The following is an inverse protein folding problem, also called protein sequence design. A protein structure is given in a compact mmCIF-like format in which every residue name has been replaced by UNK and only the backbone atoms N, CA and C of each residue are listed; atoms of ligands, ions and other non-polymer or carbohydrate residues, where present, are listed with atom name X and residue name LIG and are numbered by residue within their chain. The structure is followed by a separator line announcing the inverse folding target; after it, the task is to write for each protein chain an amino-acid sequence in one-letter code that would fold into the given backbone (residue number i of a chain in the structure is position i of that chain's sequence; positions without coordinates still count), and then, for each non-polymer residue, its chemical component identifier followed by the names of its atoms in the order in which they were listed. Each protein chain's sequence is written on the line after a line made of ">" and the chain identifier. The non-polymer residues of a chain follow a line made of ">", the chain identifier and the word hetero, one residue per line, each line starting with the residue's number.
data_IF_851565528788
#
_entry.id   IF_851565528788
#
_cell.length_a   1.000
_cell.length_b   1.000
_cell.length_c   1.000
_cell.angle_alpha   90.00
_cell.angle_beta   90.00
_cell.angle_gamma   90.00
#
_symmetry.space_group_name_H-M   'P 1'
#
loop_
_entity.id
_entity.type
_entity.pdbx_description
1 polymer ?
#
# COMPACT_ATOMS: atom_id res chain seq x y z
N UNK A 1 7.63 21.64 -12.62
CA UNK A 1 8.25 20.09 -12.81
C UNK A 1 7.89 20.22 -14.13
N UNK A 2 8.45 19.83 -14.96
CA UNK A 2 8.07 19.86 -16.45
C UNK A 2 8.74 18.74 -17.07
N UNK A 3 8.45 17.69 -18.09
CA UNK A 3 8.54 16.21 -18.86
C UNK A 3 9.42 16.86 -19.58
N UNK A 4 10.24 15.94 -20.09
CA UNK A 4 10.80 16.35 -21.44
C UNK A 4 10.45 15.68 -22.54
N UNK A 5 9.46 14.96 -22.00
CA UNK A 5 7.94 14.79 -22.88
C UNK A 5 7.40 14.24 -22.89
N UNK A 6 6.01 14.24 -23.33
CA UNK A 6 4.41 13.23 -22.88
C UNK A 6 3.77 12.43 -23.55
N UNK A 7 4.25 12.77 -24.42
CA UNK A 7 4.57 11.95 -26.13
C UNK A 7 5.42 11.26 -26.42
N UNK A 8 6.04 10.88 -26.09
CA UNK A 8 7.76 10.32 -27.30
C UNK A 8 7.00 10.03 -28.63
N UNK A 9 5.86 9.36 -29.45
CA UNK A 9 5.42 8.66 -30.34
C UNK A 9 6.13 7.41 -30.35
N UNK A 10 6.14 6.83 -31.70
CA UNK A 10 6.11 4.88 -31.71
C UNK A 10 7.60 5.16 -32.05
N UNK A 11 8.22 4.04 -31.48
CA UNK A 11 9.30 3.97 -31.79
C UNK A 11 9.23 2.10 -32.50
N UNK A 12 10.95 1.91 -32.82
CA UNK A 12 10.85 0.09 -33.28
C UNK A 12 11.77 -0.63 -32.34
N UNK A 13 11.80 -1.48 -31.63
CA UNK A 13 12.32 -2.51 -30.93
C UNK A 13 13.28 -2.49 -30.84
N UNK A 14 14.47 -2.44 -32.02
CA UNK A 14 15.76 -1.72 -32.36
C UNK A 14 16.05 -0.67 -31.46
N UNK A 15 15.53 0.25 -32.18
CA UNK A 15 15.34 1.94 -31.34
C UNK A 15 15.95 2.14 -29.73
N UNK A 16 14.87 1.10 -29.00
CA UNK A 16 15.17 0.67 -27.58
C UNK A 16 14.83 -0.59 -27.15
N UNK A 17 16.38 -1.33 -27.85
CA UNK A 17 16.92 -2.63 -27.78
C UNK A 17 15.73 -3.85 -26.69
N UNK A 18 14.72 -3.62 -27.40
CA UNK A 18 13.58 -4.86 -27.02
C UNK A 18 14.23 -6.13 -27.75
N UNK A 19 14.27 -6.99 -27.17
CA UNK A 19 14.49 -8.17 -27.46
C UNK A 19 12.87 -8.94 -28.40
N UNK A 20 12.73 -8.56 -28.76
CA UNK A 20 10.95 -8.85 -30.21
C UNK A 20 11.40 -8.96 -31.59
N UNK A 21 11.38 -8.83 -32.58
CA UNK A 21 10.96 -8.86 -33.89
C UNK A 21 11.91 -7.41 -34.09
N UNK A 22 13.15 -7.07 -34.83
CA UNK A 22 13.44 -5.76 -34.96
C UNK A 22 12.40 -4.20 -35.18
N UNK A 23 12.11 -4.93 -35.96
CA UNK A 23 10.85 -3.76 -36.94
C UNK A 23 9.65 -3.64 -36.09
N UNK A 24 9.58 -4.68 -34.95
CA UNK A 24 8.52 -4.14 -34.00
C UNK A 24 8.29 -2.85 -33.22
N UNK A 25 6.90 -2.82 -33.70
CA UNK A 25 6.48 -0.88 -33.30
C UNK A 25 6.38 -1.44 -31.55
N UNK A 26 7.03 -0.11 -31.13
CA UNK A 26 6.89 -0.09 -29.42
C UNK A 26 6.16 1.54 -29.41
N UNK A 27 4.95 0.84 -28.52
CA UNK A 27 4.25 2.25 -28.31
C UNK A 27 4.41 2.52 -26.69
N UNK A 28 4.63 4.11 -26.54
CA UNK A 28 4.64 4.73 -25.08
C UNK A 28 3.55 4.93 -24.70
N UNK A 29 2.63 5.04 -23.71
CA UNK A 29 1.36 5.60 -23.16
C UNK A 29 1.80 7.35 -23.31
N UNK A 30 0.87 8.04 -23.50
CA UNK A 30 1.53 9.63 -22.90
C UNK A 30 1.46 9.57 -21.24
N UNK A 31 2.44 10.76 -20.71
CA UNK A 31 2.22 11.10 -19.41
C UNK A 31 1.68 12.22 -19.06
N UNK A 32 1.20 12.42 -17.98
CA UNK A 32 -0.07 13.55 -17.52
C UNK A 32 0.37 14.51 -17.28
N UNK A 33 1.90 14.20 -16.41
CA UNK A 33 3.09 15.08 -15.94
C UNK A 33 4.11 14.52 -15.09
N UNK A 34 5.06 15.28 -14.63
CA UNK A 34 5.85 15.17 -13.92
C UNK A 34 6.31 13.67 -12.92
N UNK A 35 4.99 14.30 -12.59
CA UNK A 35 4.64 12.81 -11.30
C UNK A 35 3.34 11.29 -11.65
N UNK A 36 2.95 12.48 -13.07
CA UNK A 36 1.55 11.12 -13.36
C UNK A 36 1.87 10.60 -14.54
N UNK A 37 2.28 9.75 -14.31
CA UNK A 37 3.18 8.96 -15.41
C UNK A 37 2.11 8.08 -16.63
N UNK A 38 2.67 7.16 -17.18
CA UNK A 38 1.67 6.53 -18.36
C UNK A 38 1.10 5.13 -17.82
N UNK A 39 1.58 4.88 -16.58
CA UNK A 39 0.88 3.94 -16.15
C UNK A 39 -0.15 4.16 -15.43
N UNK A 40 -0.85 5.40 -14.96
CA UNK A 40 -1.74 5.98 -14.68
C UNK A 40 -2.98 6.19 -15.90
N UNK A 41 -2.14 6.71 -16.88
CA UNK A 41 -2.84 6.36 -18.33
C UNK A 41 -3.40 5.32 -18.51
N UNK A 42 -2.85 4.21 -18.14
CA UNK A 42 -2.97 2.62 -18.63
C UNK A 42 -4.15 2.47 -17.90
N UNK A 43 -4.22 2.72 -16.39
CA UNK A 43 -5.31 2.39 -15.76
C UNK A 43 -6.82 2.93 -15.92
N UNK A 44 -6.41 4.55 -16.18
CA UNK A 44 -7.22 5.35 -16.60
C UNK A 44 -8.11 4.54 -17.83
N UNK A 45 -7.19 4.36 -18.99
CA UNK A 45 -7.72 3.56 -20.01
C UNK A 45 -8.69 2.38 -19.47
N UNK A 46 -7.95 1.27 -18.79
CA UNK A 46 -8.29 -0.36 -18.11
C UNK A 46 -10.06 0.00 -17.61
N UNK A 47 -9.57 1.41 -16.40
CA UNK A 47 -10.80 1.33 -15.65
C UNK A 47 -12.43 2.12 -16.52
N UNK A 48 -12.13 2.94 -17.94
CA UNK A 48 -12.50 3.59 -18.78
C UNK A 48 -13.59 4.57 -17.85
N UNK A 49 -13.09 4.78 -16.69
CA UNK A 49 -13.83 6.13 -16.21
C UNK A 49 -13.98 7.77 -16.83
N UNK A 50 -13.11 7.74 -17.52
CA UNK A 50 -13.27 8.66 -19.16
C UNK A 50 -14.60 8.82 -19.89
N UNK A 51 -14.94 7.83 -20.12
CA UNK A 51 -15.88 7.22 -20.32
C UNK A 51 -17.50 7.09 -19.46
N UNK A 52 -17.24 7.34 -18.28
CA UNK A 52 -18.29 6.68 -17.68
C UNK A 52 -19.40 7.91 -16.90
N UNK A 53 -20.27 7.61 -17.15
CA UNK A 53 -21.93 8.78 -16.21
C UNK A 53 -21.38 9.28 -15.29
N UNK A 54 -20.67 7.84 -14.17
CA UNK A 54 -20.71 8.44 -12.83
C UNK A 54 -19.25 8.64 -12.34
N UNK A 55 -18.84 9.38 -11.48
CA UNK A 55 -17.82 10.30 -10.77
C UNK A 55 -17.07 8.87 -10.23
N UNK A 56 -15.70 8.66 -11.00
CA UNK A 56 -15.12 7.41 -10.10
C UNK A 56 -13.55 7.75 -9.52
N UNK A 57 -13.15 7.13 -8.46
CA UNK A 57 -11.87 7.61 -8.52
C UNK A 57 -11.27 6.07 -8.51
N UNK A 58 -9.95 5.89 -8.85
CA UNK A 58 -8.68 5.24 -9.15
C UNK A 58 -7.63 6.20 -7.80
N UNK A 59 -7.33 4.91 -7.30
CA UNK A 59 -6.22 4.63 -6.78
C UNK A 59 -5.47 3.95 -6.59
N UNK A 60 -4.31 4.43 -7.53
CA UNK A 60 -2.73 3.06 -7.76
C UNK A 60 -1.86 3.77 -6.29
N UNK A 61 -1.65 2.39 -5.76
CA UNK A 61 -0.56 2.47 -4.10
C UNK A 61 0.50 1.77 -4.38
N UNK A 62 1.53 2.76 -4.92
CA UNK A 62 3.27 2.45 -4.47
C UNK A 62 3.86 2.76 -3.68
N UNK A 63 4.87 3.00 -3.64
CA UNK A 63 5.77 3.65 -3.70
C UNK A 63 5.40 5.11 -3.17
N UNK A 64 4.89 5.77 -4.74
CA UNK A 64 4.00 7.15 -4.70
C UNK A 64 2.68 5.91 -4.53
N UNK A 65 1.39 7.21 -4.19
CA UNK A 65 0.17 6.94 -4.86
C UNK A 65 -0.25 7.64 -5.60
N UNK A 66 -0.58 7.40 -6.46
CA UNK A 66 -1.13 8.53 -7.56
C UNK A 66 -2.49 8.30 -7.68
N UNK A 67 -3.46 9.05 -8.13
CA UNK A 67 -4.56 9.41 -7.67
C UNK A 67 -5.37 9.96 -8.97
N UNK A 68 -6.53 9.06 -9.85
CA UNK A 68 -7.65 10.05 -10.68
C UNK A 68 -8.76 10.17 -10.68
N UNK A 69 -9.58 11.15 -10.60
CA UNK A 69 -10.96 11.15 -10.41
C UNK A 69 -11.35 11.38 -11.73
N UNK A 70 -12.29 10.63 -12.01
CA UNK A 70 -12.53 10.49 -13.96
C UNK A 70 -14.11 9.97 -13.71
N UNK A 71 -14.41 11.27 -14.47
CA UNK A 71 -15.75 10.72 -15.40
C UNK A 71 -15.66 11.17 -16.93
N UNK A 72 -16.88 10.88 -18.00
CA UNK A 72 -17.27 11.82 -18.94
C UNK A 72 -16.88 13.29 -19.00
N UNK A 73 -17.20 14.32 -17.86
CA UNK A 73 -16.73 15.57 -18.40
C UNK A 73 -15.37 15.73 -17.74
N UNK A 74 -14.82 14.78 -17.49
CA UNK A 74 -13.25 15.29 -17.29
C UNK A 74 -12.37 14.24 -16.54
N UNK A 75 -11.53 14.42 -16.29
CA UNK A 75 -10.12 13.56 -15.51
C UNK A 75 -9.14 14.79 -14.74
N UNK A 76 -9.19 14.55 -13.62
CA UNK A 76 -8.13 15.35 -12.64
C UNK A 76 -7.47 13.81 -11.47
N UNK A 77 -5.99 14.59 -11.93
CA UNK A 77 -5.09 13.63 -11.02
C UNK A 77 -4.52 14.15 -10.42
N UNK A 78 -3.53 13.79 -9.04
CA UNK A 78 -2.45 13.72 -8.50
C UNK A 78 -1.87 12.67 -8.17
N UNK A 79 -0.61 12.90 -7.36
CA UNK A 79 0.46 12.09 -6.96
C UNK A 79 0.99 12.51 -5.78
N UNK A 80 0.89 11.58 -5.08
CA UNK A 80 1.23 11.52 -3.19
C UNK A 80 2.37 11.08 -2.62
N UNK A 81 3.85 11.33 -2.35
CA UNK A 81 4.70 10.39 -1.51
C UNK A 81 4.57 9.91 -0.29
N UNK A 82 3.77 8.67 -1.10
CA UNK A 82 2.83 7.61 -0.12
C UNK A 82 4.35 7.06 1.07
N UNK A 83 5.43 6.81 -0.22
CA UNK A 83 6.42 5.65 0.74
C UNK A 83 5.76 4.17 0.26
N UNK A 84 6.81 3.45 0.33
CA UNK A 84 6.95 1.81 0.32
C UNK A 84 6.14 0.86 0.69
N UNK A 85 5.51 1.82 2.19
CA UNK A 85 5.24 0.99 2.77
C UNK A 85 3.99 -0.16 2.90
N UNK A 86 2.92 0.41 2.00
CA UNK A 86 1.90 -1.00 1.73
C UNK A 86 2.71 -1.55 1.00
N UNK A 87 4.03 -1.87 0.09
CA UNK A 87 4.69 -2.39 -0.74
C UNK A 87 5.34 -3.45 -0.09
N UNK A 88 5.29 -3.58 1.66
CA UNK A 88 6.16 -3.72 2.18
C UNK A 88 7.55 -3.81 2.87
N UNK A 89 7.75 -2.42 1.75
CA UNK A 89 9.52 -2.18 1.88
C UNK A 89 9.87 -1.11 2.98
N UNK A 90 11.00 -1.27 3.25
CA UNK A 90 10.82 -0.54 4.78
C UNK A 90 10.22 -1.08 6.27
N UNK A 91 10.21 -1.74 6.07
CA UNK A 91 9.02 -2.64 7.68
C UNK A 91 9.87 -4.07 7.97
N UNK A 92 9.82 -3.72 9.02
CA UNK A 92 10.65 -4.76 9.50
C UNK A 92 10.28 -6.27 9.26
N UNK A 93 8.87 -7.16 8.98
CA UNK A 93 8.90 -7.75 8.59
C UNK A 93 8.07 -7.86 7.59
N UNK A 94 8.21 -6.50 6.58
CA UNK A 94 7.34 -6.53 5.65
C UNK A 94 7.67 -7.13 4.63
N UNK A 95 6.78 -7.24 3.58
CA UNK A 95 7.60 -7.82 2.26
C UNK A 95 6.57 -7.96 0.95
N UNK A 96 6.73 -8.15 -0.26
CA UNK A 96 5.49 -8.14 -1.18
C UNK A 96 4.98 -9.22 -1.16
N UNK A 97 3.65 -9.72 -1.72
CA UNK A 97 3.04 -10.88 -1.26
C UNK A 97 3.38 -11.84 -2.42
N UNK A 98 3.71 -12.88 -2.38
CA UNK A 98 4.32 -14.24 -2.90
C UNK A 98 4.48 -14.84 -1.47
N UNK A 99 4.46 -16.70 -2.20
CA UNK A 99 4.67 -17.18 -0.56
C UNK A 99 5.40 -17.56 0.64
N UNK A 100 4.57 -17.49 1.35
CA UNK A 100 5.15 -17.37 2.66
C UNK A 100 4.62 -16.22 3.61
N UNK A 101 4.04 -15.34 2.73
CA UNK A 101 3.66 -13.63 3.43
C UNK A 101 2.53 -14.01 3.88
N UNK A 102 2.74 -13.22 4.99
CA UNK A 102 0.85 -13.71 5.40
C UNK A 102 -0.24 -12.27 4.79
N UNK A 103 -1.06 -13.10 4.24
CA UNK A 103 -2.03 -12.24 3.57
C UNK A 103 -3.27 -11.71 4.04
N UNK A 104 -3.83 -11.88 5.12
CA UNK A 104 -4.81 -11.47 6.39
C UNK A 104 -4.54 -11.89 7.52
N UNK A 105 -5.35 -10.87 8.28
CA UNK A 105 -4.83 -11.73 9.78
C UNK A 105 -6.21 -11.04 10.51
N UNK A 106 -6.58 -11.49 11.57
CA UNK A 106 -7.52 -11.12 12.76
C UNK A 106 -6.65 -11.25 14.07
N UNK A 107 -7.11 -10.03 15.21
CA UNK A 107 -6.50 -10.10 16.47
C UNK A 107 -7.96 -10.44 17.50
N UNK A 108 -7.90 -11.32 18.21
CA UNK A 108 -8.81 -11.59 19.22
C UNK A 108 -8.77 -10.47 20.03
N UNK A 109 -9.77 -9.61 20.95
CA UNK A 109 -9.99 -8.58 21.20
C UNK A 109 -9.94 -8.73 23.01
N UNK A 110 -9.91 -9.83 23.26
CA UNK A 110 -9.65 -10.38 24.85
C UNK A 110 -8.10 -10.74 24.90
N UNK A 111 -7.93 -11.86 24.43
CA UNK A 111 -6.42 -12.21 24.11
C UNK A 111 -5.65 -11.65 23.60
N UNK A 112 -5.66 -11.04 22.62
CA UNK A 112 -4.55 -10.11 21.40
C UNK A 112 -3.80 -11.52 20.47
N UNK A 113 -4.31 -12.78 20.72
CA UNK A 113 -4.12 -13.73 19.82
C UNK A 113 -4.22 -13.56 18.59
N UNK A 114 -3.36 -13.73 17.70
CA UNK A 114 -3.58 -14.06 15.90
C UNK A 114 -4.30 -15.35 15.60
N UNK A 115 -4.71 -14.81 14.28
CA UNK A 115 -4.90 -15.94 13.39
C UNK A 115 -4.71 -15.36 12.14
N UNK A 116 -4.02 -15.75 11.25
CA UNK A 116 -3.61 -15.79 9.93
C UNK A 116 -3.78 -16.33 8.42
N UNK A 117 -3.93 -16.52 7.47
CA UNK A 117 -3.64 -17.07 6.71
C UNK A 117 -2.63 -16.57 5.60
N UNK A 118 -1.65 -17.28 5.01
CA UNK A 118 -0.10 -17.34 4.25
C UNK A 118 -0.66 -17.91 2.84
N UNK A 119 0.26 -16.72 2.23
CA UNK A 119 -0.02 -17.42 0.56
C UNK A 119 0.79 -18.50 0.88
N UNK A 120 0.05 -19.78 -0.35
CA UNK A 120 0.95 -21.02 -0.42
C UNK A 120 0.99 -21.90 0.72
N UNK A 121 1.38 -23.00 1.00
CA UNK A 121 1.30 -23.90 2.02
C UNK A 121 2.44 -23.91 2.44
N UNK A 122 2.84 -22.83 3.10
CA UNK A 122 4.22 -22.84 3.46
C UNK A 122 4.13 -22.08 5.21
N UNK A 123 5.00 -22.19 5.70
CA UNK A 123 5.29 -21.26 7.40
C UNK A 123 5.70 -19.73 6.65
N UNK A 124 5.32 -19.24 7.65
CA UNK A 124 4.66 -17.74 7.48
C UNK A 124 6.61 -17.15 7.75
N UNK A 125 6.92 -16.47 6.44
CA UNK A 125 8.44 -15.39 6.83
C UNK A 125 7.99 -13.78 6.85
N UNK A 126 7.07 -13.44 6.88
CA UNK A 126 7.23 -11.94 6.74
C UNK A 126 4.98 -11.70 6.74
N UNK A 127 4.92 -10.61 5.94
CA UNK A 127 3.54 -9.44 5.80
C UNK A 127 4.10 -8.97 4.89
N UNK A 128 2.29 -8.93 3.93
CA UNK A 128 2.03 -8.14 2.77
C UNK A 128 1.03 -6.95 3.21
N UNK A 129 0.75 -6.40 1.94
CA UNK A 129 0.51 -4.85 2.12
C UNK A 129 -1.13 -5.30 2.79
N UNK A 130 -1.69 -5.97 2.40
CA UNK A 130 -3.22 -6.47 2.80
C UNK A 130 -3.22 -6.88 4.12
N UNK A 131 -2.75 -7.45 5.07
CA UNK A 131 -2.06 -8.16 6.54
C UNK A 131 -1.72 -6.99 6.97
N UNK A 132 -0.97 -5.84 6.19
CA UNK A 132 -0.36 -4.64 7.29
C UNK A 132 -1.76 -3.79 7.47
N UNK A 133 -2.63 -3.41 6.41
CA UNK A 133 -4.33 -3.30 7.02
C UNK A 133 -4.93 -4.01 7.60
N UNK A 134 -5.15 -5.02 7.79
CA UNK A 134 -5.40 -5.77 8.68
C UNK A 134 -5.13 -5.77 9.47
N UNK A 135 -4.18 -5.74 9.98
CA UNK A 135 -3.18 -5.03 11.08
C UNK A 135 -3.64 -3.99 11.82
N UNK A 136 -4.22 -2.93 11.31
CA UNK A 136 -4.26 -1.69 11.61
C UNK A 136 -5.70 -1.49 12.25
N UNK A 137 -6.61 -2.32 11.32
CA UNK A 137 -8.18 -2.44 11.86
C UNK A 137 -8.33 -2.94 12.82
N UNK A 138 -7.84 -4.27 12.87
CA UNK A 138 -8.00 -5.26 13.72
C UNK A 138 -6.71 -4.68 15.16
N UNK A 139 -6.09 -4.30 15.10
CA UNK A 139 -5.24 -3.35 16.31
C UNK A 139 -6.25 -2.37 16.95
N UNK A 140 -6.96 -1.54 16.24
CA UNK A 140 -7.86 -0.18 16.59
C UNK A 140 -9.20 -1.12 16.86
N UNK A 141 -9.46 -2.23 16.52
CA UNK A 141 -11.08 -2.81 17.17
C UNK A 141 -10.48 -3.72 17.84
N UNK A 142 -9.72 -4.52 18.41
CA UNK A 142 -9.07 -5.22 19.77
C UNK A 142 -8.39 -4.21 20.79
N UNK A 143 -8.21 -3.02 20.69
CA UNK A 143 -7.80 -1.86 21.70
C UNK A 143 -6.41 -2.18 21.38
N UNK A 144 -5.35 -3.03 20.76
CA UNK A 144 -4.07 -2.99 20.90
C UNK A 144 -3.48 -1.53 20.30
N UNK A 145 -4.20 -0.95 20.02
CA UNK A 145 -3.44 0.43 19.12
C UNK A 145 -4.74 1.55 20.10
N UNK A 146 -4.04 2.48 20.37
CA UNK A 146 -4.49 3.85 20.39
C UNK A 146 -5.23 4.38 19.39
N UNK A 147 -6.33 5.09 19.09
CA UNK A 147 -6.77 6.30 18.08
C UNK A 147 -5.74 6.99 17.08
N UNK A 148 -4.56 7.14 18.03
CA UNK A 148 -3.42 8.04 16.97
C UNK A 148 -2.50 6.59 16.74
N UNK A 149 -2.75 5.44 16.68
CA UNK A 149 -2.05 4.38 16.24
C UNK A 149 -0.62 3.94 17.36
N UNK A 150 -0.21 4.34 18.62
CA UNK A 150 0.42 3.80 19.50
C UNK A 150 -0.12 2.08 19.78
N UNK A 151 0.54 1.62 19.96
CA UNK A 151 0.62 0.47 20.81
C UNK A 151 0.31 0.93 22.45
N UNK A 152 -0.77 0.33 23.09
CA UNK A 152 -1.07 0.53 24.60
C UNK A 152 -0.06 0.24 25.42
N UNK A 153 0.20 1.16 25.90
CA UNK A 153 1.33 0.95 26.99
C UNK A 153 1.14 0.14 28.10
N UNK A 154 -0.38 -0.20 28.76
CA UNK A 154 -1.07 -0.81 29.34
C UNK A 154 -1.03 -2.18 29.18
N UNK A 155 -0.89 -2.43 27.65
CA UNK A 155 -0.08 -3.93 27.00
C UNK A 155 0.89 -4.87 27.41
N UNK A 156 1.96 -3.47 27.72
CA UNK A 156 2.98 -4.31 28.21
C UNK A 156 3.42 -4.95 29.21
N UNK A 157 2.60 -4.61 30.20
CA UNK A 157 2.76 -5.83 31.51
C UNK A 157 1.96 -6.66 31.81
N UNK A 158 0.52 -6.83 30.80
CA UNK A 158 -0.70 -7.70 30.65
C UNK A 158 -0.91 -8.29 29.45
N UNK A 159 0.15 -8.46 28.33
CA UNK A 159 0.08 -8.88 27.37
C UNK A 159 1.44 -9.86 27.03
N UNK A 160 1.20 -11.03 26.62
CA UNK A 160 2.91 -12.14 26.29
C UNK A 160 3.12 -11.38 24.63
N UNK A 161 2.28 -10.42 24.10
CA UNK A 161 2.64 -10.67 22.44
C UNK A 161 3.03 -9.05 22.05
N UNK A 162 2.84 -8.08 23.94
CA UNK A 162 3.43 -6.84 23.77
C UNK A 162 4.55 -6.37 24.76
N UNK A 163 5.94 -6.41 23.61
CA UNK A 163 7.01 -6.01 24.43
C UNK A 163 7.66 -4.71 23.76
N UNK A 164 8.75 -4.68 24.79
CA UNK A 164 9.84 -3.30 24.28
C UNK A 164 11.43 -3.83 23.32
N UNK A 165 11.33 -3.71 22.75
CA UNK A 165 12.41 -4.18 21.26
C UNK A 165 13.44 -3.08 21.13
N UNK A 166 14.71 -3.36 21.15
CA UNK A 166 16.05 -2.23 20.50
C UNK A 166 16.12 -2.32 19.22
N UNK A 167 15.99 -1.16 18.38
CA UNK A 167 16.40 -1.51 17.06
C UNK A 167 17.87 -1.56 16.74
N UNK A 168 18.37 -1.53 15.38
CA UNK A 168 19.85 -1.51 15.11
C UNK A 168 20.58 -0.25 15.29
N UNK A 169 19.47 0.75 15.31
CA UNK A 169 20.09 2.09 15.33
C UNK A 169 20.06 2.29 16.99
N UNK A 170 19.49 1.58 17.91
CA UNK A 170 19.78 1.64 19.30
C UNK A 170 18.65 2.26 20.16
N UNK A 171 17.52 2.36 19.29
CA UNK A 171 15.85 3.42 19.56
C UNK A 171 15.51 2.31 20.62
N UNK A 172 14.73 2.52 21.29
CA UNK A 172 13.60 2.06 21.85
C UNK A 172 12.59 1.43 21.07
N UNK A 173 11.61 1.15 20.96
CA UNK A 173 10.42 0.55 20.23
C UNK A 173 9.64 -0.05 21.21
N UNK A 174 7.57 -0.28 21.32
CA UNK A 174 6.81 -1.07 21.49
C UNK A 174 6.63 -1.62 20.16
N UNK A 175 6.65 -3.30 20.51
CA UNK A 175 6.54 -4.14 19.24
C UNK A 175 5.38 -5.29 19.97
N UNK A 176 4.48 -5.51 18.80
CA UNK A 176 3.68 -6.54 18.51
C UNK A 176 3.75 -7.70 17.98
N UNK A 177 3.97 -9.14 18.99
CA UNK A 177 4.47 -10.52 18.17
C UNK A 177 3.69 -11.10 17.86
N UNK A 178 2.96 -11.03 16.44
CA UNK A 178 2.18 -11.47 15.23
C UNK A 178 2.35 -12.97 15.39
N UNK A 179 3.36 -13.78 15.14
CA UNK A 179 3.73 -14.80 15.21
C UNK A 179 5.65 -14.73 15.78
N UNK A 180 5.07 -16.19 16.60
CA UNK A 180 6.14 -16.72 17.46
C UNK A 180 7.40 -17.73 16.78
N UNK A 181 8.31 -17.34 16.87
CA UNK A 181 9.42 -18.27 16.08
C UNK A 181 9.28 -19.66 15.73
N UNK A 182 8.71 -20.41 16.82
CA UNK A 182 8.49 -21.66 16.77
C UNK A 182 7.36 -22.32 15.37
N UNK A 183 6.74 -21.35 14.98
CA UNK A 183 5.87 -21.15 14.12
C UNK A 183 6.12 -20.69 12.68
N UNK A 184 7.40 -19.77 12.32
CA UNK A 184 7.99 -19.20 11.06
C UNK A 184 8.44 -20.60 10.46
N UNK A 185 9.06 -20.20 9.53
CA UNK A 185 9.58 -20.87 8.93
C UNK A 185 11.28 -21.29 9.23
N UNK A 186 12.12 -20.26 9.87
CA UNK A 186 13.31 -20.31 10.40
C UNK A 186 13.47 -20.95 11.74
N UNK A 187 12.07 -21.53 12.39
CA UNK A 187 12.24 -21.57 13.19
C UNK A 187 12.69 -20.73 14.76
N UNK A 188 13.08 -19.80 14.42
CA UNK A 188 14.37 -18.83 15.32
C UNK A 188 13.70 -17.46 15.64
N UNK A 189 13.10 -17.03 14.39
CA UNK A 189 12.84 -15.44 14.25
C UNK A 189 10.96 -14.60 14.90
N UNK A 190 10.41 -14.33 15.41
CA UNK A 190 9.18 -13.87 15.94
C UNK A 190 9.35 -12.93 14.80
N UNK A 191 7.92 -13.08 14.33
CA UNK A 191 7.59 -12.21 13.16
C UNK A 191 6.88 -11.02 13.94
N UNK A 192 7.13 -9.60 13.65
CA UNK A 192 6.64 -8.46 14.39
C UNK A 192 6.33 -7.53 13.72
N UNK A 193 5.58 -6.27 14.49
CA UNK A 193 5.17 -5.23 13.96
C UNK A 193 5.25 -4.59 14.82
N UNK A 194 6.37 -3.14 15.05
CA UNK A 194 6.80 -2.32 15.43
C UNK A 194 5.79 -0.86 15.76
N UNK A 195 6.15 -0.15 16.13
CA UNK A 195 5.19 1.01 16.41
C UNK A 195 6.10 2.45 15.28
N UNK A 196 7.47 1.82 14.85
CA UNK A 196 8.00 2.50 13.58
C UNK A 196 7.37 1.87 12.54
N UNK A 197 6.95 0.37 12.38
CA UNK A 197 6.11 0.26 10.94
C UNK A 197 4.95 0.53 11.09
N UNK A 198 3.98 0.87 12.51
CA UNK A 198 2.80 1.08 12.75
C UNK A 198 3.02 3.02 11.51
N UNK A 199 3.99 3.81 12.47
CA UNK A 199 3.59 5.42 11.84
C UNK A 199 4.43 5.43 10.59
N UNK A 200 5.32 4.71 9.81
CA UNK A 200 4.91 4.39 8.30
C UNK A 200 3.95 3.91 7.43
N UNK A 201 2.91 3.04 7.76
CA UNK A 201 1.99 2.61 7.77
C UNK A 201 0.35 3.53 7.61
N UNK A 202 0.67 4.74 8.70
CA UNK A 202 0.08 5.75 9.20
C UNK A 202 -0.11 7.02 7.77
N UNK A 203 1.31 7.24 8.08
CA UNK A 203 2.10 8.80 6.88
C UNK A 203 1.34 7.85 5.61
N UNK A 204 1.90 6.83 5.09
CA UNK A 204 1.57 6.54 3.65
C UNK A 204 -0.16 6.89 3.88
N UNK A 205 -1.15 5.86 4.92
CA UNK A 205 -2.22 5.86 4.84
C UNK A 205 -2.71 7.53 4.46
N UNK A 206 -2.46 8.39 5.82
CA UNK A 206 -2.30 10.06 5.65
C UNK A 206 -2.32 10.70 4.54
N UNK A 207 -1.34 10.97 3.33
CA UNK A 207 -0.90 11.01 2.84
C UNK A 207 -2.08 11.18 1.52
N UNK A 208 -2.56 9.55 1.05
CA UNK A 208 -3.23 9.17 0.21
C UNK A 208 -4.68 9.36 0.27
N UNK A 209 -4.85 9.66 1.72
CA UNK A 209 -6.20 10.43 2.33
C UNK A 209 -6.63 11.54 1.94
N UNK A 210 -5.04 12.62 2.19
CA UNK A 210 -5.07 14.01 2.00
C UNK A 210 -5.33 14.59 0.67
N UNK A 211 -4.78 13.44 -0.59
CA UNK A 211 -4.65 13.70 -2.17
C UNK A 211 -6.09 13.64 -1.96
N UNK A 212 -6.79 12.30 -2.20
CA UNK A 212 -8.22 12.30 -2.29
C UNK A 212 -9.12 13.43 -1.90
N UNK A 213 -9.17 14.02 -0.92
CA UNK A 213 -9.63 14.94 -0.30
C UNK A 213 -9.27 16.45 -0.75
N UNK A 214 -8.00 16.07 -1.29
CA UNK A 214 -8.05 18.01 -2.07
C UNK A 214 -8.77 17.67 -3.61
N UNK A 215 -8.35 16.56 -4.34
CA UNK A 215 -9.12 16.07 -5.64
C UNK A 215 -10.24 16.70 -5.68
N UNK A 216 -11.24 15.70 -4.23
CA UNK A 216 -12.76 16.46 -4.03
C UNK A 216 -13.02 17.54 -4.27
N UNK A 217 -12.15 18.20 -3.13
CA UNK A 217 -12.14 19.48 -2.65
C UNK A 217 -12.39 20.86 -3.94
N UNK A 218 -11.12 20.18 -4.97
CA UNK A 218 -10.74 21.05 -5.88
C UNK A 218 -11.72 21.21 -6.81
N UNK A 219 -12.48 19.81 -7.52
CA UNK A 219 -13.87 20.04 -8.17
C UNK A 219 -15.14 20.09 -7.81
N UNK A 220 -15.62 20.57 -6.53
CA UNK A 220 -16.64 20.64 -5.16
C UNK A 220 -17.36 19.59 -5.49
N UNK A 221 -16.93 18.48 -4.96
CA UNK A 221 -17.12 17.23 -4.53
C UNK A 221 -16.79 16.60 -3.25
N UNK A 222 -17.60 15.60 -2.87
CA UNK A 222 -17.66 15.22 -1.66
C UNK A 222 -17.52 13.16 -1.63
N UNK A 223 -17.06 12.74 -1.38
CA UNK A 223 -17.13 11.04 -1.16
C UNK A 223 -18.09 10.62 -1.33
N UNK A 224 -19.67 11.07 -0.92
CA UNK A 224 -20.32 10.54 -1.43
C UNK A 224 -21.02 10.64 -2.87
N UNK A 225 -20.56 11.79 -3.67
CA UNK A 225 -20.71 11.43 -5.06
C UNK A 225 -19.86 10.89 -5.84
N UNK A 226 -19.30 9.96 -4.84
CA UNK A 226 -18.66 8.85 -5.78
C UNK A 226 -19.58 7.66 -5.98
N UNK A 227 -19.53 7.21 -7.39
CA UNK A 227 -19.81 6.01 -7.79
C UNK A 227 -19.06 5.15 -7.66
N UNK A 228 -18.00 4.82 -7.64
CA UNK A 228 -17.35 3.84 -7.64
C UNK A 228 -15.83 4.14 -7.63
N UNK A 229 -15.20 3.36 -6.47
CA UNK A 229 -13.61 3.64 -6.31
C UNK A 229 -12.93 2.06 -6.76
N UNK A 230 -12.00 2.24 -7.65
CA UNK A 230 -11.16 1.45 -7.96
C UNK A 230 -9.67 1.65 -7.06
N UNK A 231 -8.68 0.13 -7.06
CA UNK A 231 -7.55 0.45 -6.28
C UNK A 231 -6.66 -0.40 -7.10
N UNK A 232 -5.81 0.23 -7.52
CA UNK A 232 -4.46 -0.41 -8.28
C UNK A 232 -3.22 -0.69 -7.44
N UNK A 233 -2.32 -1.43 -7.59
CA UNK A 233 -1.57 -1.39 -6.48
C UNK A 233 -0.96 -2.76 -6.11
N UNK A 234 0.36 -2.97 -5.25
CA UNK A 234 1.12 -4.73 -5.25
C UNK A 234 0.81 -4.44 -3.65
N UNK A 235 -0.78 -5.09 -3.43
CA UNK A 235 -1.10 -5.47 -1.92
C UNK A 235 -1.24 -6.82 -1.54
N UNK A 236 -1.10 -7.26 -2.86
CA UNK A 236 -1.11 -9.16 -2.74
C UNK A 236 -0.29 -9.72 -3.81
#
# INVERSE_FOLDING_TARGET
>A
FEPVAGAPGPLTASEVGLRIHPRGRVDILPAIAAYVGPDITADLLLCGTHRADELSLMVDIGTNAELCLGSRQGCWACATPAGPAFEGSGLSFGMRASAGAIESLSIDPKSLKTTYQVIGDEKPVGICGSALIDFLAEGLRSRLLSKTGRIKPELLDSSPYVRKATLPDKSQVTEFVLVRAEQTEDGKTDIVITEKDIEALLQAKAVIFAGIRILLKNVGKKALDLGKVYLAGAFA
#
